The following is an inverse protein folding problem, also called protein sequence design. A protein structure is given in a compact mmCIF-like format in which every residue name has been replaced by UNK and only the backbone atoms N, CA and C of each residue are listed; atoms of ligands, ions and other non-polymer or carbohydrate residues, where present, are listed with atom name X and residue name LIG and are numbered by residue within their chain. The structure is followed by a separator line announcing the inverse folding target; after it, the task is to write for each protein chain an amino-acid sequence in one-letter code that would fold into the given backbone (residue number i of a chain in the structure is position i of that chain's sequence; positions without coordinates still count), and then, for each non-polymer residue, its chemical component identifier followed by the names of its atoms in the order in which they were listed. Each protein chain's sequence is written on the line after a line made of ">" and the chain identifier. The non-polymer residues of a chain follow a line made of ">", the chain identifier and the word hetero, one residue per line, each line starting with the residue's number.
data_IF_318630019065
#
_entry.id   IF_318630019065
#
_cell.length_a   1.000
_cell.length_b   1.000
_cell.length_c   1.000
_cell.angle_alpha   90.00
_cell.angle_beta   90.00
_cell.angle_gamma   90.00
#
_symmetry.space_group_name_H-M   'P 1'
#
loop_
_entity.id
_entity.type
_entity.pdbx_description
1 polymer ?
#
# COMPACT_ATOMS: atom_id res chain seq x y z
N UNK A 1 3.75 19.34 -4.44
CA UNK A 1 4.19 17.83 -3.90
C UNK A 1 4.09 17.00 -4.17
N UNK A 2 4.85 15.97 -3.98
CA UNK A 2 5.64 14.58 -4.55
C UNK A 2 5.23 13.76 -3.38
N UNK A 3 4.26 12.57 -3.29
CA UNK A 3 3.84 12.34 -2.45
C UNK A 3 4.06 10.19 -2.93
N UNK A 4 5.33 9.60 -2.46
CA UNK A 4 4.95 7.87 -2.88
C UNK A 4 4.28 7.29 -1.66
N UNK A 5 3.02 6.85 -2.75
CA UNK A 5 2.04 6.46 -2.17
C UNK A 5 2.03 4.96 -1.32
N UNK A 6 3.00 4.55 -1.44
CA UNK A 6 3.30 3.11 -1.05
C UNK A 6 5.19 2.74 -1.07
N UNK A 7 5.26 2.59 0.55
CA UNK A 7 6.66 1.95 0.58
C UNK A 7 6.67 1.62 1.99
N UNK A 8 7.91 0.82 2.15
CA UNK A 8 7.84 0.08 3.33
C UNK A 8 8.98 0.85 4.36
N UNK A 9 8.61 0.28 5.56
CA UNK A 9 9.79 0.86 6.93
C UNK A 9 10.97 0.03 6.26
N UNK A 10 12.43 1.31 6.35
CA UNK A 10 13.99 0.91 6.26
C UNK A 10 14.97 1.63 7.16
N UNK A 11 15.62 0.53 7.28
CA UNK A 11 16.40 0.47 8.54
C UNK A 11 17.65 0.53 8.19
N UNK A 12 18.12 1.77 8.57
CA UNK A 12 18.15 2.93 9.39
C UNK A 12 17.00 3.63 8.72
N UNK A 13 16.31 4.39 9.39
CA UNK A 13 15.38 5.01 8.62
C UNK A 13 16.00 6.25 7.77
N UNK A 14 16.99 6.88 8.58
CA UNK A 14 17.99 8.02 7.27
C UNK A 14 18.04 7.27 6.06
N UNK A 15 18.05 6.09 5.55
CA UNK A 15 18.29 6.01 4.45
C UNK A 15 17.24 5.78 3.63
N UNK A 16 15.87 6.19 4.01
CA UNK A 16 14.79 6.44 3.38
C UNK A 16 14.33 7.82 3.36
N UNK A 17 15.08 8.67 3.92
CA UNK A 17 15.24 9.98 3.88
C UNK A 17 15.78 10.16 2.60
N UNK A 18 17.31 10.00 2.77
CA UNK A 18 18.36 10.29 1.27
C UNK A 18 17.64 10.08 0.25
N UNK A 19 17.05 8.72 0.16
CA UNK A 19 16.64 8.41 -0.71
C UNK A 19 15.45 9.23 -1.15
N UNK A 20 14.38 9.86 -0.51
CA UNK A 20 13.56 10.56 -0.63
C UNK A 20 13.98 11.86 -1.33
N UNK A 21 15.43 12.02 -0.48
CA UNK A 21 16.00 13.72 -1.21
C UNK A 21 16.49 13.56 -2.31
N UNK A 22 17.07 12.33 -2.74
CA UNK A 22 17.76 12.33 -4.02
C UNK A 22 16.52 11.79 -5.30
N UNK A 23 15.36 11.43 -4.62
CA UNK A 23 14.64 11.68 -5.74
C UNK A 23 13.46 12.74 -5.94
N UNK A 24 13.69 13.44 -5.25
CA UNK A 24 12.97 14.62 -5.15
C UNK A 24 11.50 14.23 -4.36
N UNK A 25 11.42 13.33 -3.71
CA UNK A 25 9.74 13.29 -2.64
C UNK A 25 9.43 13.70 -1.57
N UNK A 26 8.67 14.64 -1.57
CA UNK A 26 8.52 15.46 -0.33
C UNK A 26 7.88 14.53 0.69
N UNK A 27 7.21 13.33 0.89
CA UNK A 27 6.08 12.40 1.64
C UNK A 27 6.39 10.82 1.08
N UNK A 28 6.30 10.35 2.28
CA UNK A 28 5.94 9.02 1.62
C UNK A 28 5.10 7.69 2.96
N UNK A 29 4.36 7.44 1.83
CA UNK A 29 3.48 6.62 3.13
C UNK A 29 3.72 5.33 2.76
N UNK A 30 4.48 5.01 4.48
CA UNK A 30 5.17 3.91 5.09
C UNK A 30 4.12 2.98 5.31
N UNK A 31 4.37 2.07 5.33
CA UNK A 31 3.63 0.31 5.82
C UNK A 31 4.51 -0.38 6.47
N UNK A 32 4.06 -1.48 7.45
CA UNK A 32 4.62 -1.66 7.91
C UNK A 32 4.92 -3.30 7.24
N UNK A 33 6.44 -3.33 7.39
CA UNK A 33 7.09 -4.62 7.29
C UNK A 33 7.76 -5.68 8.18
N UNK A 34 7.32 -7.12 7.78
CA UNK A 34 7.43 -8.02 8.56
C UNK A 34 9.36 -8.48 8.85
N UNK A 35 9.95 -8.22 7.28
CA UNK A 35 11.44 -8.38 7.02
C UNK A 35 11.90 -7.40 6.33
N UNK A 36 13.15 -7.06 6.49
CA UNK A 36 14.18 -5.77 6.19
C UNK A 36 15.22 -6.73 5.18
N UNK A 37 14.38 -6.71 3.69
CA UNK A 37 15.52 -7.26 2.86
C UNK A 37 16.44 -6.21 2.08
N UNK A 38 16.65 -4.44 2.53
CA UNK A 38 17.71 -3.91 2.42
C UNK A 38 19.14 -3.89 3.24
N UNK A 39 19.09 -4.68 4.48
CA UNK A 39 19.83 -5.11 5.38
C UNK A 39 20.70 -6.21 4.41
N UNK A 40 20.24 -6.92 3.80
CA UNK A 40 20.67 -7.96 2.97
C UNK A 40 22.21 -7.99 2.21
N UNK A 41 23.31 -8.25 2.65
CA UNK A 41 24.31 -8.13 1.25
C UNK A 41 24.96 -8.80 0.29
N UNK A 42 24.03 -10.12 0.14
CA UNK A 42 24.44 -11.35 -0.33
C UNK A 42 22.62 -11.75 -0.82
N UNK A 43 22.88 -12.24 -2.08
CA UNK A 43 21.54 -13.03 -2.38
C UNK A 43 21.21 -14.53 -1.31
N UNK A 44 22.29 -15.01 -0.66
CA UNK A 44 21.67 -16.20 0.11
C UNK A 44 20.96 -15.30 1.77
N UNK A 45 21.69 -14.50 2.21
CA UNK A 45 20.96 -13.74 3.26
C UNK A 45 19.58 -13.16 2.70
N UNK A 46 19.32 -12.32 1.53
CA UNK A 46 17.97 -12.00 1.03
C UNK A 46 17.01 -13.36 0.76
N UNK A 47 17.56 -14.72 0.53
CA UNK A 47 16.66 -15.60 0.58
C UNK A 47 15.97 -15.74 1.78
N UNK A 48 17.13 -16.35 3.16
CA UNK A 48 17.27 -16.26 4.20
C UNK A 48 16.19 -14.95 4.54
N UNK A 49 15.97 -14.12 4.65
CA UNK A 49 14.91 -12.80 4.81
C UNK A 49 13.72 -13.41 4.59
N UNK A 50 13.37 -13.32 3.42
CA UNK A 50 12.12 -13.83 2.66
C UNK A 50 11.92 -15.48 3.07
N UNK A 51 12.77 -16.10 3.42
CA UNK A 51 11.98 -17.08 4.07
C UNK A 51 11.69 -16.89 5.60
N UNK A 52 11.97 -16.17 5.89
CA UNK A 52 11.25 -15.82 7.62
C UNK A 52 9.95 -15.29 7.15
N UNK A 53 9.98 -14.17 6.51
CA UNK A 53 8.64 -13.89 5.44
C UNK A 53 7.77 -15.18 5.30
N UNK A 54 8.30 -15.95 4.88
CA UNK A 54 7.32 -17.05 4.24
C UNK A 54 6.84 -17.91 5.48
N UNK A 55 7.67 -17.98 7.01
CA UNK A 55 7.48 -18.85 7.90
C UNK A 55 6.74 -17.84 8.69
N UNK A 56 6.22 -16.47 9.04
CA UNK A 56 5.37 -15.80 9.50
C UNK A 56 3.85 -15.89 8.76
N UNK A 57 4.09 -15.98 7.30
CA UNK A 57 3.10 -16.06 6.62
C UNK A 57 2.20 -17.50 6.94
N UNK A 58 2.79 -18.78 6.84
CA UNK A 58 2.43 -19.98 7.44
C UNK A 58 2.41 -20.18 8.45
N UNK A 59 2.30 -19.03 9.73
CA UNK A 59 1.94 -19.46 11.04
C UNK A 59 3.50 -20.29 11.88
N UNK A 60 4.34 -20.49 11.24
CA UNK A 60 5.71 -21.17 11.91
C UNK A 60 5.96 -20.26 12.88
N UNK A 61 6.11 -18.71 12.53
CA UNK A 61 6.66 -17.71 13.95
C UNK A 61 5.31 -17.45 14.18
N UNK A 62 4.97 -16.86 15.42
CA UNK A 62 3.86 -16.19 15.86
C UNK A 62 3.66 -14.62 15.19
N UNK A 63 2.03 -14.60 14.46
CA UNK A 63 2.30 -14.08 13.61
C UNK A 63 1.53 -12.26 14.13
N UNK A 64 0.88 -12.57 15.35
CA UNK A 64 0.74 -11.84 16.05
C UNK A 64 1.71 -10.48 16.93
N UNK A 65 2.78 -11.40 17.34
CA UNK A 65 4.17 -11.04 17.92
C UNK A 65 4.68 -9.60 16.61
N UNK A 66 4.85 -10.85 15.66
CA UNK A 66 5.96 -10.50 14.55
C UNK A 66 5.00 -8.53 13.74
N UNK A 67 3.74 -9.15 13.78
CA UNK A 67 2.93 -7.77 13.19
C UNK A 67 3.26 -6.32 14.54
N UNK A 68 3.03 -6.57 15.72
CA UNK A 68 3.01 -5.99 16.80
C UNK A 68 4.36 -4.80 16.62
N UNK A 69 5.53 -5.90 16.40
CA UNK A 69 6.73 -5.06 16.14
C UNK A 69 6.77 -4.61 15.20
N UNK A 70 6.45 -4.95 13.65
CA UNK A 70 6.41 -4.55 12.80
C UNK A 70 5.32 -2.81 12.73
N UNK A 71 4.59 -3.11 13.31
CA UNK A 71 3.71 -1.73 14.04
C UNK A 71 4.27 -0.43 14.82
N UNK A 72 5.15 -1.27 15.89
CA UNK A 72 5.82 -0.11 16.61
C UNK A 72 7.39 0.11 15.77
N UNK A 73 7.45 -0.53 14.80
CA UNK A 73 8.75 0.24 14.25
C UNK A 73 8.41 1.60 12.92
N UNK A 74 7.10 0.82 12.68
CA UNK A 74 6.57 2.16 11.89
C UNK A 74 5.95 3.17 12.39
N UNK A 75 5.46 3.15 13.41
CA UNK A 75 5.08 4.29 14.43
C UNK A 75 6.29 5.02 14.91
N UNK A 76 7.63 4.46 15.25
CA UNK A 76 8.91 4.82 15.42
C UNK A 76 9.57 5.80 14.49
N UNK A 77 9.44 5.31 13.22
CA UNK A 77 9.97 6.05 12.20
C UNK A 77 9.00 7.09 12.13
N UNK A 78 7.50 7.05 12.05
CA UNK A 78 6.85 8.14 11.87
C UNK A 78 6.93 9.49 12.71
N UNK A 79 7.02 8.94 13.97
CA UNK A 79 7.09 9.58 14.96
C UNK A 79 9.00 10.49 14.87
N UNK A 80 9.78 10.03 14.54
CA UNK A 80 11.06 10.34 13.97
C UNK A 80 11.05 11.93 12.90
N UNK A 81 10.46 11.18 12.26
CA UNK A 81 10.39 12.28 11.01
C UNK A 81 8.79 12.23 10.52
N UNK A 82 7.83 12.75 10.97
CA UNK A 82 6.29 13.01 11.06
C UNK A 82 6.04 14.00 9.95
N UNK A 83 6.79 14.78 9.42
CA UNK A 83 6.53 15.85 8.02
C UNK A 83 7.10 15.15 6.97
N UNK A 84 7.62 13.85 7.21
CA UNK A 84 7.96 13.19 6.02
C UNK A 84 7.35 12.19 5.70
N UNK A 85 6.55 10.90 6.43
CA UNK A 85 6.47 9.92 6.78
C UNK A 85 4.30 9.97 7.26
N UNK A 86 3.97 9.65 6.54
CA UNK A 86 2.58 9.19 6.70
C UNK A 86 1.92 7.81 7.01
N UNK A 87 1.55 7.33 8.16
CA UNK A 87 1.89 5.54 7.97
C UNK A 87 0.24 5.37 7.62
N UNK A 88 0.48 3.63 7.25
CA UNK A 88 -0.85 3.06 6.81
C UNK A 88 -0.80 1.94 7.62
N UNK A 89 -1.21 1.32 8.59
CA UNK A 89 -1.22 0.49 10.10
C UNK A 89 -2.07 -1.18 9.01
N UNK A 90 -1.28 -2.22 9.42
CA UNK A 90 -2.13 -3.32 9.19
C UNK A 90 -2.51 -3.90 10.67
N UNK A 91 -3.47 -4.78 10.31
CA UNK A 91 -4.08 -5.52 11.78
C UNK A 91 -4.43 -6.86 11.30
N UNK A 92 -4.29 -7.69 12.13
CA UNK A 92 -4.46 -9.48 12.12
C UNK A 92 -6.08 -9.45 11.80
N UNK A 93 -5.70 -10.27 10.68
CA UNK A 93 -7.03 -10.31 10.01
C UNK A 93 -7.68 -11.86 10.34
N UNK A 94 -7.12 -12.27 11.79
CA UNK A 94 -7.73 -13.93 12.03
C UNK A 94 -8.31 -13.54 13.63
N UNK A 95 -8.33 -12.45 14.04
CA UNK A 95 -8.73 -11.62 14.99
C UNK A 95 -10.51 -11.45 15.13
N UNK A 96 -10.87 -11.80 16.41
CA UNK A 96 -12.65 -11.72 16.49
C UNK A 96 -12.55 -10.16 16.32
N UNK A 97 -14.21 -9.97 16.03
CA UNK A 97 -14.42 -8.73 15.88
C UNK A 97 -13.91 -7.65 16.93
N UNK A 98 -14.06 -8.07 17.83
CA UNK A 98 -14.00 -6.69 19.12
C UNK A 98 -11.95 -6.55 19.11
N UNK A 99 -11.12 -7.57 18.80
CA UNK A 99 -10.02 -7.22 18.80
C UNK A 99 -9.65 -6.51 17.66
N UNK A 100 -10.27 -6.75 16.45
CA UNK A 100 -9.94 -6.31 15.45
C UNK A 100 -10.35 -4.72 15.33
N UNK A 101 -11.26 -4.21 16.08
CA UNK A 101 -11.99 -2.97 16.63
C UNK A 101 -10.89 -2.47 17.36
N UNK A 102 -10.34 -3.13 18.19
CA UNK A 102 -9.25 -2.25 19.18
C UNK A 102 -7.68 -1.90 18.23
N UNK A 103 -7.20 -3.12 17.38
CA UNK A 103 -6.32 -3.08 16.54
C UNK A 103 -6.57 -1.45 15.74
N UNK A 104 -7.74 -1.50 14.79
CA UNK A 104 -7.97 -0.07 14.41
C UNK A 104 -8.24 1.01 15.22
N UNK A 105 -8.44 0.69 16.40
CA UNK A 105 -8.41 1.94 17.19
C UNK A 105 -6.99 2.38 17.48
N UNK A 106 -6.30 1.69 17.61
CA UNK A 106 -4.89 1.64 18.08
C UNK A 106 -4.39 2.68 17.15
N UNK A 107 -4.17 2.24 15.54
CA UNK A 107 -3.59 2.68 14.36
C UNK A 107 -4.03 4.01 14.45
N UNK A 108 -5.35 4.74 14.42
CA UNK A 108 -6.15 5.72 14.18
C UNK A 108 -6.24 6.68 15.14
N UNK A 109 -6.16 6.13 17.01
CA UNK A 109 -6.53 7.41 17.46
C UNK A 109 -4.62 7.41 18.42
N UNK A 110 -4.28 5.98 18.58
CA UNK A 110 -2.86 6.43 19.23
C UNK A 110 -1.20 6.64 18.49
N UNK A 111 -1.45 6.25 17.06
CA UNK A 111 -0.70 6.27 16.35
C UNK A 111 -1.30 7.06 14.92
N UNK A 112 -1.98 7.78 15.04
CA UNK A 112 -2.51 9.07 14.18
C UNK A 112 -2.07 8.55 12.93
N UNK A 113 -2.24 7.44 12.16
CA UNK A 113 -2.25 6.86 11.13
C UNK A 113 -3.17 7.14 10.04
N UNK A 114 -3.33 6.98 8.74
CA UNK A 114 -3.91 7.38 7.76
C UNK A 114 -4.83 6.99 7.29
N UNK A 115 -4.71 5.53 6.83
CA UNK A 115 -5.01 4.46 6.58
C UNK A 115 -4.98 2.87 7.55
N UNK A 116 -5.68 2.25 6.22
CA UNK A 116 -5.31 0.58 6.80
C UNK A 116 -4.65 -0.51 5.33
N UNK A 117 -3.32 -1.14 5.91
CA UNK A 117 -2.89 -1.76 5.23
C UNK A 117 -1.41 -2.20 5.36
N UNK A 118 -0.56 -2.75 4.49
CA UNK A 118 -0.68 -3.30 3.28
C UNK A 118 -1.31 -4.85 3.53
N UNK A 119 -2.32 -5.29 3.00
CA UNK A 119 -3.14 -6.78 3.53
C UNK A 119 -2.91 -7.48 1.84
N UNK A 120 -1.45 -8.34 2.70
CA UNK A 120 -1.32 -9.12 1.40
C UNK A 120 -2.18 -10.55 2.47
N UNK A 121 -2.99 -11.06 1.21
CA UNK A 121 -3.92 -12.00 1.38
C UNK A 121 -3.36 -13.56 0.11
N UNK A 122 -3.86 -14.88 0.99
CA UNK A 122 -3.91 -15.64 0.25
C UNK A 122 -5.05 -15.75 -1.11
N UNK A 123 -5.01 -16.62 -1.99
CA UNK A 123 -5.81 -16.39 -2.80
C UNK A 123 -7.30 -17.32 -2.38
N UNK A 124 -8.40 -16.86 -2.51
CA UNK A 124 -9.53 -17.32 -1.67
C UNK A 124 -9.93 -16.93 -0.78
N UNK A 125 -9.27 -15.36 0.16
CA UNK A 125 -9.02 -14.74 1.30
C UNK A 125 -9.68 -13.43 1.22
N UNK A 126 -10.11 -13.23 0.15
CA UNK A 126 -10.60 -11.60 0.08
C UNK A 126 -11.24 -11.60 0.87
N UNK A 127 -12.99 -12.81 1.58
CA UNK A 127 -13.78 -12.06 2.08
C UNK A 127 -13.23 -12.48 3.90
N UNK A 128 -11.65 -12.61 4.35
CA UNK A 128 -11.34 -11.89 4.97
C UNK A 128 -11.09 -10.73 5.64
N UNK A 129 -11.38 -9.65 4.67
CA UNK A 129 -11.31 -8.08 4.72
C UNK A 129 -12.48 -7.51 5.13
N UNK A 130 -13.71 -8.59 5.12
CA UNK A 130 -14.60 -7.72 5.27
C UNK A 130 -14.80 -6.82 6.36
N UNK A 131 -14.52 -7.60 7.70
CA UNK A 131 -14.40 -7.07 9.09
C UNK A 131 -13.64 -5.70 9.40
N UNK A 132 -12.58 -5.35 8.04
CA UNK A 132 -11.64 -4.56 7.97
C UNK A 132 -12.01 -3.31 6.96
N UNK A 133 -12.99 -3.71 6.22
CA UNK A 133 -14.01 -2.73 5.30
C UNK A 133 -15.44 -2.15 6.73
N UNK A 134 -15.61 -2.35 7.37
CA UNK A 134 -16.87 -2.53 8.71
C UNK A 134 -16.24 -1.55 9.52
N UNK A 135 -14.82 -1.97 9.74
CA UNK A 135 -14.05 -0.79 10.95
C UNK A 135 -13.73 0.32 10.30
N UNK A 136 -13.25 0.33 8.89
CA UNK A 136 -12.77 1.81 8.06
C UNK A 136 -13.96 2.35 7.74
N UNK A 137 -15.35 1.90 7.58
CA UNK A 137 -16.29 3.01 7.81
C UNK A 137 -16.66 3.44 9.20
N UNK A 138 -16.63 2.87 10.07
CA UNK A 138 -16.86 3.62 10.77
C UNK A 138 -15.98 5.01 11.98
N UNK A 139 -14.91 4.29 10.79
CA UNK A 139 -13.54 5.55 11.40
C UNK A 139 -13.70 6.54 10.04
N UNK A 140 -14.97 7.24 9.40
CA UNK A 140 -14.93 8.20 8.50
C UNK A 140 -14.19 7.41 7.47
N UNK A 141 -14.47 6.55 6.59
CA UNK A 141 -14.16 6.15 5.25
C UNK A 141 -13.06 6.08 5.23
N UNK A 142 -11.96 5.43 6.12
CA UNK A 142 -10.44 5.02 6.40
C UNK A 142 -10.21 4.45 5.28
N UNK A 143 -8.98 5.33 4.39
CA UNK A 143 -8.84 4.04 2.88
C UNK A 143 -8.25 2.72 3.29
N UNK A 144 -8.23 1.91 2.40
CA UNK A 144 -7.76 0.42 3.06
C UNK A 144 -6.94 0.03 1.68
N UNK A 145 -5.89 -0.36 2.07
CA UNK A 145 -4.36 -0.62 0.85
C UNK A 145 -4.48 -2.36 0.59
N UNK A 146 -4.85 -2.97 -0.67
CA UNK A 146 -4.65 -4.52 -0.65
C UNK A 146 -3.82 -4.61 -1.69
N UNK A 147 -2.73 -5.27 -1.62
CA UNK A 147 -1.78 -6.38 -2.43
C UNK A 147 -2.62 -6.66 -3.65
N UNK A 148 -2.35 -6.45 -4.56
CA UNK A 148 -3.59 -7.49 -6.03
C UNK A 148 -2.57 -8.08 -7.05
N UNK A 149 -1.27 -8.28 -6.46
CA UNK A 149 -0.74 -8.99 -7.60
C UNK A 149 -0.36 -10.61 -6.88
N UNK A 150 0.11 -11.67 -7.79
CA UNK A 150 0.81 -12.55 -7.27
C UNK A 150 0.74 -12.53 -5.17
N UNK A 151 -0.13 -13.91 -4.70
CA UNK A 151 -0.99 -14.65 -5.12
C UNK A 151 -2.52 -14.72 -5.74
N UNK A 152 -3.04 -13.49 -6.00
CA UNK A 152 -4.13 -12.91 -6.43
C UNK A 152 -4.49 -13.65 -7.53
N UNK A 153 -5.69 -14.33 -7.55
CA UNK A 153 -6.15 -14.51 -8.77
C UNK A 153 -7.27 -13.74 -9.44
N UNK A 154 -7.95 -13.81 -10.90
CA UNK A 154 -8.81 -13.03 -11.32
C UNK A 154 -9.91 -13.32 -10.45
N UNK A 155 -10.21 -14.14 -9.76
CA UNK A 155 -11.51 -14.26 -9.11
C UNK A 155 -11.43 -13.35 -7.19
N UNK A 156 -10.33 -13.55 -7.17
CA UNK A 156 -9.87 -12.97 -5.89
C UNK A 156 -9.72 -10.90 -6.38
N UNK A 157 -9.77 -11.14 -7.24
CA UNK A 157 -9.68 -9.38 -8.19
C UNK A 157 -11.27 -8.80 -8.29
N UNK A 158 -11.88 -9.79 -8.37
CA UNK A 158 -13.62 -9.61 -8.57
C UNK A 158 -14.11 -9.84 -7.40
N UNK A 159 -14.05 -10.50 -6.23
CA UNK A 159 -14.62 -10.42 -5.00
C UNK A 159 -14.35 -9.32 -4.41
N UNK A 160 -12.70 -8.79 -4.44
CA UNK A 160 -12.34 -7.59 -4.13
C UNK A 160 -13.63 -6.20 -4.42
N UNK A 161 -13.37 -6.13 -5.72
CA UNK A 161 -14.28 -5.30 -6.33
C UNK A 161 -15.91 -5.62 -5.79
N UNK A 162 -16.32 -6.50 -5.62
CA UNK A 162 -17.52 -6.70 -4.96
C UNK A 162 -17.63 -6.27 -3.54
N UNK A 163 -16.77 -6.19 -3.15
CA UNK A 163 -16.57 -6.26 -1.54
C UNK A 163 -16.79 -4.62 -1.43
N UNK A 164 -15.31 -4.03 -2.34
CA UNK A 164 -14.92 -2.45 -2.50
C UNK A 164 -16.83 -1.85 -2.83
N UNK A 165 -17.40 -2.28 -3.37
CA UNK A 165 -18.89 -1.63 -4.32
C UNK A 165 -19.63 -1.66 -3.16
N UNK A 166 -19.81 -3.29 -1.82
CA UNK A 166 -20.47 -3.25 -1.12
C UNK A 166 -20.22 -2.04 -0.02
N UNK A 167 -19.03 -1.64 0.26
CA UNK A 167 -18.98 -0.26 0.91
C UNK A 167 -18.09 0.66 0.32
N UNK A 168 -19.28 1.86 -0.27
CA UNK A 168 -19.20 2.78 -1.29
C UNK A 168 -18.53 3.89 -0.60
N UNK A 169 -18.72 4.03 0.24
CA UNK A 169 -17.45 5.03 1.79
C UNK A 169 -16.18 4.73 1.91
N UNK A 170 -15.88 3.62 1.98
CA UNK A 170 -14.82 2.68 1.95
C UNK A 170 -13.74 3.30 0.12
N UNK A 171 -12.52 3.90 0.75
CA UNK A 171 -11.37 3.93 -0.59
C UNK A 171 -11.05 3.01 -0.39
N UNK A 172 -10.53 1.88 -1.81
CA UNK A 172 -10.04 0.61 -1.77
C UNK A 172 -8.71 1.44 -3.10
N UNK A 173 -7.48 0.92 -2.30
CA UNK A 173 -6.03 1.24 -3.23
C UNK A 173 -5.72 -0.37 -3.26
N UNK A 174 -5.96 -0.60 -4.88
CA UNK A 174 -5.55 -1.71 -5.36
C UNK A 174 -4.09 -1.62 -5.68
N UNK A 175 -3.08 -2.74 -4.95
CA UNK A 175 -1.63 -2.63 -4.85
C UNK A 175 -1.39 -3.27 -5.91
N UNK A 176 0.13 -2.31 -6.85
CA UNK A 176 0.69 -2.97 -8.15
C UNK A 176 0.23 -3.17 -8.94
N UNK A 177 -0.97 -2.60 -9.47
CA UNK A 177 -1.83 -2.13 -10.54
C UNK A 177 -2.70 -3.56 -11.14
N UNK A 178 -2.41 -4.15 -9.75
CA UNK A 178 -3.22 -5.96 -9.99
C UNK A 178 -2.21 -6.93 -10.70
N UNK A 179 -1.12 -6.26 -11.28
CA UNK A 179 -0.10 -6.81 -11.13
C UNK A 179 -0.36 -8.05 -12.98
N UNK A 180 -0.58 -9.11 -13.39
CA UNK A 180 -0.45 -9.81 -14.45
C UNK A 180 -2.41 -9.41 -14.81
N UNK A 181 -2.79 -9.02 -14.13
CA UNK A 181 -4.53 -8.82 -14.06
C UNK A 181 -4.76 -7.01 -14.56
N UNK A 182 -3.70 -6.68 -14.59
CA UNK A 182 -4.21 -4.97 -14.77
C UNK A 182 -4.92 -4.62 -15.56
N UNK A 183 -5.23 -5.29 -16.66
CA UNK A 183 -6.31 -4.78 -17.53
C UNK A 183 -7.85 -5.08 -17.34
N UNK A 184 -8.11 -5.95 -16.41
CA UNK A 184 -9.20 -6.47 -15.48
C UNK A 184 -9.26 -5.16 -14.39
N UNK A 185 -8.45 -4.99 -13.38
CA UNK A 185 -8.61 -4.03 -12.46
C UNK A 185 -8.60 -2.68 -12.96
N UNK A 186 -7.75 -1.96 -14.32
CA UNK A 186 -8.08 -0.79 -14.77
C UNK A 186 -9.66 -0.72 -15.31
N UNK A 187 -10.44 -1.62 -15.96
CA UNK A 187 -11.65 -1.39 -16.36
C UNK A 187 -12.54 -1.82 -15.22
N UNK A 188 -12.31 -2.86 -14.26
CA UNK A 188 -13.20 -2.85 -12.88
C UNK A 188 -12.82 -1.15 -12.42
N UNK A 189 -12.10 -0.77 -11.72
CA UNK A 189 -11.64 0.67 -10.73
C UNK A 189 -12.23 2.02 -11.62
N UNK A 190 -12.79 1.61 -13.24
CA UNK A 190 -13.21 2.93 -14.33
C UNK A 190 -14.83 3.03 -13.73
N UNK A 191 -15.44 1.31 -13.11
CA UNK A 191 -16.97 1.25 -13.10
C UNK A 191 -17.05 1.37 -11.53
N UNK A 192 -16.14 1.40 -10.49
CA UNK A 192 -16.04 1.97 -9.15
C UNK A 192 -15.82 2.78 -8.70
N UNK A 193 -16.71 3.60 -8.02
CA UNK A 193 -16.07 5.15 -7.59
C UNK A 193 -15.02 5.00 -6.73
N UNK A 194 -15.24 4.22 -5.84
CA UNK A 194 -13.95 4.43 -4.58
C UNK A 194 -12.94 3.24 -4.64
N UNK A 195 -12.12 2.84 -5.51
CA UNK A 195 -11.63 1.95 -6.29
C UNK A 195 -10.54 3.13 -6.43
N UNK A 196 -8.83 2.95 -5.99
CA UNK A 196 -7.93 3.79 -6.82
C UNK A 196 -6.54 2.96 -7.27
N UNK A 197 -5.70 3.07 -7.95
CA UNK A 197 -4.57 2.44 -8.51
C UNK A 197 -3.67 3.03 -8.11
N UNK A 198 -3.05 2.05 -7.05
CA UNK A 198 -1.36 2.53 -6.85
C UNK A 198 -0.34 1.47 -8.13
N UNK A 199 0.22 2.28 -8.65
CA UNK A 199 1.06 1.65 -9.66
C UNK A 199 2.79 1.31 -9.46
N UNK A 200 3.01 0.82 -7.93
CA UNK A 200 4.45 0.20 -7.43
C UNK A 200 4.27 -1.08 -8.24
N UNK A 201 5.42 -1.81 -8.61
CA UNK A 201 5.55 -2.70 -9.52
C UNK A 201 5.00 -3.19 -10.32
N UNK A 202 4.56 -2.41 -11.63
CA UNK A 202 3.94 -2.22 -12.70
C UNK A 202 4.33 -3.09 -13.41
N UNK A 203 3.60 -3.93 -14.33
CA UNK A 203 3.94 -5.22 -14.71
C UNK A 203 4.49 -5.03 -16.01
N UNK A 204 3.80 -3.72 -16.81
CA UNK A 204 4.50 -3.38 -18.14
C UNK A 204 4.21 -1.67 -17.76
N UNK A 205 5.29 -1.14 -18.85
CA UNK A 205 5.14 0.30 -18.71
C UNK A 205 3.95 0.90 -19.84
N UNK A 206 3.51 0.15 -20.05
CA UNK A 206 1.97 0.13 -21.21
C UNK A 206 1.09 0.03 -20.48
N UNK A 207 0.92 -1.05 -19.05
CA UNK A 207 -0.11 -0.96 -18.30
C UNK A 207 0.08 0.14 -17.64
N UNK A 208 1.42 1.19 -16.76
CA UNK A 208 1.47 2.03 -16.24
C UNK A 208 0.56 3.34 -17.25
N UNK A 209 1.16 3.31 -18.52
CA UNK A 209 0.60 4.31 -19.42
C UNK A 209 -1.34 4.28 -19.82
N UNK A 210 -1.06 3.49 -19.77
CA UNK A 210 -2.77 3.25 -19.94
C UNK A 210 -3.79 3.78 -18.46
N UNK A 211 -3.04 3.31 -17.07
CA UNK A 211 -3.86 3.76 -15.99
C UNK A 211 -4.10 5.06 -16.01
N UNK A 212 -2.95 5.92 -16.35
CA UNK A 212 -2.57 7.25 -15.84
C UNK A 212 -3.45 7.63 -17.05
N UNK A 213 -3.81 7.21 -18.70
CA UNK A 213 -4.59 7.96 -19.62
C UNK A 213 -5.88 7.57 -19.09
N UNK A 214 -6.14 6.16 -18.91
CA UNK A 214 -7.98 6.18 -18.50
C UNK A 214 -8.37 6.92 -17.04
N UNK A 215 -7.42 6.91 -15.98
CA UNK A 215 -8.02 7.19 -15.00
C UNK A 215 -7.17 8.12 -14.24
N UNK A 216 -6.90 9.13 -14.53
CA UNK A 216 -5.68 10.16 -14.32
C UNK A 216 -5.63 10.26 -12.66
N UNK A 217 -7.39 10.58 -12.40
CA UNK A 217 -7.99 11.05 -11.14
C UNK A 217 -7.67 10.27 -9.90
N UNK A 218 -7.45 8.72 -10.77
CA UNK A 218 -7.85 7.41 -9.81
C UNK A 218 -6.23 6.55 -9.42
N UNK A 219 -5.26 6.89 -10.69
CA UNK A 219 -3.54 6.73 -10.48
C UNK A 219 -3.11 7.29 -9.10
N UNK A 220 -2.40 6.27 -8.54
CA UNK A 220 -1.61 7.37 -7.68
C UNK A 220 -0.01 6.51 -7.59
N UNK A 221 0.99 7.53 -7.95
CA UNK A 221 2.36 7.22 -7.46
C UNK A 221 2.65 6.28 -6.50
N UNK A 222 3.40 5.51 -6.48
CA UNK A 222 4.26 4.37 -5.57
C UNK A 222 5.32 4.15 -6.16
N UNK A 223 5.85 3.42 -5.25
CA UNK A 223 7.26 3.10 -5.99
C UNK A 223 7.51 1.33 -5.16
N UNK A 224 6.98 1.41 -3.87
CA UNK A 224 7.05 -0.35 -3.45
C UNK A 224 8.55 0.05 -2.84
N UNK A 225 9.32 0.70 -2.54
CA UNK A 225 10.39 1.14 -1.80
C UNK A 225 10.88 0.49 -0.60
N UNK A 226 11.46 -0.46 -0.15
CA UNK A 226 12.98 -0.74 -1.00
C UNK A 226 12.72 -2.47 -2.07
N UNK A 227 11.57 -2.50 -2.30
CA UNK A 227 11.19 -3.43 -3.59
C UNK A 227 11.79 -2.58 -5.13
N UNK A 228 10.80 -1.85 -5.36
CA UNK A 228 10.84 -0.57 -6.06
C UNK A 228 11.77 0.30 -6.36
N UNK A 229 12.32 1.13 -7.05
CA UNK A 229 13.14 2.87 -7.18
C UNK A 229 12.29 3.70 -7.59
N UNK A 230 11.48 5.19 -6.15
CA UNK A 230 10.70 5.89 -6.34
C UNK A 230 11.43 7.11 -7.95
N UNK A 231 12.90 6.83 -7.62
CA UNK A 231 12.73 7.84 -8.92
C UNK A 231 12.47 7.49 -10.09
N UNK A 232 12.86 5.93 -10.59
CA UNK A 232 12.36 5.66 -11.66
C UNK A 232 10.78 5.36 -11.51
N UNK A 233 10.45 5.36 -10.45
CA UNK A 233 8.88 5.22 -10.60
C UNK A 233 8.27 6.73 -10.83
N UNK A 234 8.85 7.34 -10.54
CA UNK A 234 8.39 8.66 -10.66
C UNK A 234 8.52 9.36 -12.17
N UNK A 235 9.83 9.06 -12.80
CA UNK A 235 10.51 9.54 -14.13
C UNK A 235 9.42 8.61 -15.11
N UNK A 236 8.91 7.18 -14.70
CA UNK A 236 7.90 6.74 -15.42
C UNK A 236 6.41 7.37 -15.68
N UNK A 237 6.11 8.17 -14.53
CA UNK A 237 4.47 8.73 -14.27
C UNK A 237 5.28 10.30 -15.22
N UNK A 238 6.03 10.73 -15.06
CA UNK A 238 6.38 11.88 -15.46
C UNK A 238 6.47 12.02 -17.43
N UNK A 239 6.49 10.42 -17.98
CA UNK A 239 7.24 10.44 -19.28
C UNK A 239 5.87 10.22 -19.66
N UNK A 240 4.33 9.20 -18.92
CA UNK A 240 3.39 8.74 -20.12
C UNK A 240 2.66 9.73 -19.63
N UNK A 241 2.50 10.84 -18.36
CA UNK A 241 1.45 11.99 -18.20
C UNK A 241 1.21 12.65 -19.71
N UNK A 242 -0.02 12.89 -19.57
CA UNK A 242 -0.40 13.61 -21.41
C UNK A 242 -0.18 14.88 -20.51
N UNK A 243 -0.21 15.80 -19.43
CA UNK A 243 0.29 16.86 -19.47
C UNK A 243 1.19 17.11 -18.09
N UNK A 244 1.95 18.28 -17.80
CA UNK A 244 2.14 18.27 -16.38
C UNK A 244 1.31 18.66 -15.23
N UNK A 245 0.06 18.85 -15.65
CA UNK A 245 -0.94 18.76 -14.57
C UNK A 245 -1.26 17.18 -14.35
N UNK A 246 -1.61 16.74 -14.99
CA UNK A 246 -1.82 15.11 -15.02
C UNK A 246 -0.33 14.40 -14.04
N UNK A 247 0.34 14.60 -14.55
CA UNK A 247 1.84 14.63 -14.02
C UNK A 247 1.89 14.91 -12.07
N UNK A 248 1.40 15.93 -12.28
CA UNK A 248 1.07 16.54 -10.39
C UNK A 248 0.05 15.80 -10.02
N UNK A 249 -1.12 15.69 -10.34
CA UNK A 249 -2.39 14.76 -10.08
C UNK A 249 -1.89 13.53 -9.61
N UNK A 250 -1.43 12.63 -10.71
CA UNK A 250 -0.45 11.55 -10.38
C UNK A 250 0.73 11.59 -9.49
N UNK A 251 1.34 12.03 -9.18
CA UNK A 251 2.71 12.18 -8.37
C UNK A 251 1.99 12.66 -6.77
N UNK A 252 1.15 13.08 -6.52
CA UNK A 252 0.93 13.16 -5.33
C UNK A 252 -0.62 14.08 -4.85
N UNK A 253 -1.06 14.75 -5.82
CA UNK A 253 -2.44 15.52 -6.01
C UNK A 253 -3.68 14.14 -5.44
N UNK A 254 -3.49 13.12 -6.24
CA UNK A 254 -4.78 12.28 -5.45
C UNK A 254 -4.55 11.26 -4.64
N UNK A 255 -3.61 11.40 -4.04
CA UNK A 255 -3.57 10.76 -2.41
C UNK A 255 -3.60 11.96 -1.72
N UNK A 256 -3.29 13.50 -1.95
CA UNK A 256 -3.61 14.27 -0.90
C UNK A 256 -4.63 14.89 -0.65
N UNK A 257 -5.87 14.54 -1.74
CA UNK A 257 -7.50 14.30 -1.67
C UNK A 257 -7.69 13.66 -1.54
N UNK A 258 -6.92 12.49 -1.29
CA UNK A 258 -7.83 11.25 -0.49
C UNK A 258 -7.43 11.02 0.92
N UNK A 259 -6.51 11.83 1.36
CA UNK A 259 -6.20 11.90 2.57
C UNK A 259 -6.37 12.90 3.58
N UNK A 260 -7.18 13.82 2.49
CA UNK A 260 -7.20 15.06 3.11
C UNK A 260 -6.04 16.25 3.87
N UNK A 261 -4.83 16.40 3.03
CA UNK A 261 -3.58 16.41 3.33
C UNK A 261 -3.04 17.61 2.33
#
# INVERSE_FOLDING_TARGET
>A
MIIDSHAHVVLPVEKHIEMMDSSGIDKTILFSTLVHPEKSESYDEFIQEMDVLNQILNNEINPLEARSKALEELRDAIAKYPDRFIGFGSVPLLSSSGELHDWVEKIVKDYKMKGLGEFTLGSGQIKMLEPVFQAAGDYNSFPIWVHTFHPLNLNDIRELFALTRKYPTVPVIYGHLGGIHWQQVIALTKETKNAYLDISAFYTTYALSLAIKELPEKTLFSSDFPYGDPFLNKLAVERHASSEEVAQRVLGGNIANLLKI
#
